data_IF_194059243717
#
_entry.id   IF_194059243717
#
_cell.length_a   1.000
_cell.length_b   1.000
_cell.length_c   1.000
_cell.angle_alpha   90.00
_cell.angle_beta   90.00
_cell.angle_gamma   90.00
#
_symmetry.space_group_name_H-M   'P 1'
#
loop_
_entity.id
_entity.type
_entity.pdbx_description
1 polymer ?
#
# COMPACT_ATOMS: atom_id res chain seq x y z
N UNK A 1 42.10 -62.87 -7.54
CA UNK A 1 42.29 -61.36 -8.07
C UNK A 1 40.65 -60.89 -8.22
N UNK A 2 40.20 -59.93 -7.67
CA UNK A 2 39.11 -59.07 -7.60
C UNK A 2 39.13 -58.19 -9.39
N UNK A 3 37.75 -58.44 -9.35
CA UNK A 3 37.26 -56.84 -8.80
C UNK A 3 35.43 -56.67 -8.31
N UNK A 4 35.48 -56.11 -6.76
CA UNK A 4 34.18 -55.94 -6.68
C UNK A 4 34.11 -54.78 -7.01
N UNK A 5 33.08 -54.29 -8.15
CA UNK A 5 32.47 -52.59 -8.79
C UNK A 5 31.39 -52.43 -7.05
N UNK A 6 31.22 -51.71 -6.44
CA UNK A 6 30.54 -50.97 -5.55
C UNK A 6 29.55 -49.84 -6.33
N UNK A 7 28.15 -50.66 -5.44
CA UNK A 7 26.97 -49.60 -6.75
C UNK A 7 27.05 -48.48 -6.09
N UNK A 8 27.11 -47.41 -6.72
CA UNK A 8 26.88 -45.31 -6.27
C UNK A 8 25.75 -45.02 -5.98
N UNK A 9 24.36 -45.52 -5.01
CA UNK A 9 23.25 -44.76 -4.93
C UNK A 9 23.63 -43.17 -4.63
N UNK A 10 23.58 -42.84 -5.43
CA UNK A 10 22.94 -40.92 -4.91
C UNK A 10 22.10 -40.28 -4.53
N UNK A 11 21.90 -40.36 -3.04
CA UNK A 11 20.41 -39.72 -3.17
C UNK A 11 20.49 -37.92 -3.56
N UNK A 12 19.25 -37.53 -4.43
CA UNK A 12 19.17 -36.44 -4.76
C UNK A 12 18.01 -35.19 -3.54
N UNK A 13 19.19 -34.99 -2.36
CA UNK A 13 17.92 -34.19 -1.65
C UNK A 13 17.87 -32.71 -2.23
N UNK A 14 16.48 -32.95 -2.83
CA UNK A 14 16.08 -31.35 -3.47
C UNK A 14 15.87 -30.62 -2.42
N UNK A 15 16.45 -29.61 -2.24
CA UNK A 15 16.14 -28.24 -0.73
C UNK A 15 14.37 -27.71 -0.86
N UNK A 16 14.40 -27.89 -0.14
CA UNK A 16 12.80 -27.73 0.84
C UNK A 16 13.09 -26.26 0.26
N UNK A 17 12.88 -25.81 -0.86
CA UNK A 17 12.22 -24.29 -0.22
C UNK A 17 11.58 -23.76 0.70
N UNK A 18 11.87 -23.31 1.68
CA UNK A 18 11.50 -22.50 3.35
C UNK A 18 10.67 -21.24 2.18
N UNK A 19 9.30 -20.97 2.19
CA UNK A 19 8.93 -19.64 1.49
C UNK A 19 9.06 -18.97 3.09
N UNK A 20 9.49 -17.75 3.36
CA UNK A 20 9.53 -16.82 4.68
C UNK A 20 7.76 -16.62 4.25
N UNK A 21 7.41 -16.91 5.29
CA UNK A 21 6.03 -16.04 5.60
C UNK A 21 5.63 -15.01 5.45
N UNK A 22 4.90 -14.44 4.95
CA UNK A 22 4.87 -12.91 4.42
C UNK A 22 4.04 -12.43 5.51
N UNK A 23 5.00 -11.54 6.02
CA UNK A 23 4.77 -10.92 6.99
C UNK A 23 3.90 -9.36 7.15
N UNK A 24 3.75 -8.98 5.63
CA UNK A 24 3.38 -7.78 5.68
C UNK A 24 2.31 -7.48 4.34
N UNK A 25 1.05 -6.51 4.41
CA UNK A 25 -0.27 -6.37 3.75
C UNK A 25 0.63 -4.88 2.23
N UNK A 26 -0.44 -4.86 1.49
CA UNK A 26 0.36 -3.73 0.18
C UNK A 26 -0.99 -3.10 0.26
N UNK A 27 -0.73 -1.58 0.91
CA UNK A 27 -1.51 -0.41 0.83
C UNK A 27 -1.20 0.04 -0.13
N UNK A 28 -2.23 0.34 -1.40
CA UNK A 28 -2.41 0.83 -2.98
C UNK A 28 -3.14 1.83 -2.66
N UNK A 29 -3.14 3.45 -2.74
CA UNK A 29 -3.74 4.35 -3.10
C UNK A 29 -3.36 5.30 -4.30
N UNK A 30 -4.40 5.37 -5.32
CA UNK A 30 -4.64 5.75 -6.68
C UNK A 30 -4.93 7.44 -6.53
N UNK A 31 -5.03 8.49 -6.93
CA UNK A 31 -5.27 9.35 -7.68
C UNK A 31 -5.70 9.87 -8.95
N UNK A 32 -7.21 9.37 -8.85
CA UNK A 32 -8.21 9.30 -10.28
C UNK A 32 -8.12 10.64 -10.74
N UNK A 33 -7.89 11.10 -12.20
CA UNK A 33 -7.83 12.21 -13.08
C UNK A 33 -9.01 12.91 -12.72
N UNK A 34 -10.52 12.18 -12.55
CA UNK A 34 -11.83 13.08 -12.76
C UNK A 34 -12.51 13.00 -11.71
N UNK A 35 -12.06 12.21 -10.66
CA UNK A 35 -13.38 12.31 -9.36
C UNK A 35 -12.80 12.99 -8.45
N UNK A 36 -11.26 13.57 -8.47
CA UNK A 36 -10.74 15.08 -7.50
C UNK A 36 -11.03 15.92 -8.55
N UNK A 37 -11.83 16.64 -8.32
CA UNK A 37 -12.18 18.54 -8.74
C UNK A 37 -11.07 19.06 -7.83
N UNK A 38 -9.84 18.86 -7.70
CA UNK A 38 -9.03 19.75 -6.86
C UNK A 38 -8.00 19.79 -7.65
N UNK A 39 -6.43 20.90 -7.59
CA UNK A 39 -5.50 21.25 -8.49
C UNK A 39 -4.54 21.09 -7.29
N UNK A 40 -5.19 21.04 -6.12
CA UNK A 40 -4.02 20.50 -5.13
C UNK A 40 -3.54 19.36 -5.25
N UNK A 41 -1.90 18.89 -4.65
CA UNK A 41 -2.02 17.69 -4.29
C UNK A 41 -2.60 17.29 -3.19
N UNK A 42 -2.46 15.83 -2.98
CA UNK A 42 -3.04 15.05 -1.92
C UNK A 42 -1.78 14.92 -1.02
N UNK A 43 -1.53 15.02 0.24
CA UNK A 43 -1.07 14.03 1.30
C UNK A 43 -1.88 13.37 1.35
N UNK A 44 -0.91 11.85 1.61
CA UNK A 44 -0.97 10.83 2.43
C UNK A 44 -0.74 9.93 4.06
N UNK A 45 -1.25 10.50 4.66
CA UNK A 45 -0.49 10.57 5.75
C UNK A 45 -0.81 9.28 6.77
N UNK A 46 0.15 8.24 6.98
CA UNK A 46 -0.38 7.12 7.90
C UNK A 46 0.42 7.20 9.31
N UNK A 47 -0.06 7.19 10.15
CA UNK A 47 0.01 7.32 11.38
C UNK A 47 0.46 8.87 11.88
N UNK A 48 0.06 9.78 11.36
CA UNK A 48 -0.10 11.26 11.87
C UNK A 48 1.34 11.65 10.79
N UNK A 49 1.97 10.49 10.34
CA UNK A 49 3.40 11.10 8.94
C UNK A 49 3.01 11.14 7.91
N UNK A 50 3.65 12.34 7.29
CA UNK A 50 3.33 12.22 5.90
C UNK A 50 4.29 11.55 4.72
N UNK A 51 3.45 10.23 4.30
CA UNK A 51 3.99 8.95 3.74
C UNK A 51 4.00 9.17 2.47
N UNK A 52 3.14 9.78 1.59
CA UNK A 52 3.31 10.29 -0.36
C UNK A 52 2.49 11.84 -0.11
N UNK A 53 2.97 11.97 -1.59
CA UNK A 53 2.33 13.51 -2.04
C UNK A 53 2.25 12.83 -3.05
N UNK A 54 0.76 12.92 -3.39
CA UNK A 54 -0.12 12.16 -5.07
C UNK A 54 -0.52 13.30 -5.30
N UNK A 55 -0.01 13.93 -6.84
CA UNK A 55 -0.30 14.43 -7.56
C UNK A 55 -0.60 14.09 -9.05
N UNK A 56 -2.22 14.20 -9.65
CA UNK A 56 -3.03 14.01 -10.76
C UNK A 56 -2.71 12.41 -11.06
N UNK A 57 -3.02 11.48 -11.35
CA UNK A 57 -2.98 10.81 -11.85
C UNK A 57 -1.76 9.36 -11.28
N UNK A 58 -1.25 10.26 -10.24
CA UNK A 58 -0.29 8.84 -9.35
C UNK A 58 -0.97 7.79 -8.78
N UNK A 59 -0.38 6.66 -8.22
CA UNK A 59 -0.23 5.79 -7.23
C UNK A 59 0.87 5.57 -6.64
N UNK A 60 0.74 5.28 -5.41
CA UNK A 60 1.73 4.61 -4.77
C UNK A 60 1.39 3.72 -3.55
N UNK A 61 2.49 2.42 -3.20
CA UNK A 61 2.21 1.20 -2.75
C UNK A 61 2.91 1.49 -1.53
N UNK A 62 2.36 0.97 -0.64
CA UNK A 62 3.27 0.82 1.01
C UNK A 62 2.99 -0.99 1.15
N UNK A 63 4.14 -1.47 1.45
CA UNK A 63 4.37 -2.76 2.59
C UNK A 63 3.93 -1.82 3.55
N UNK A 64 3.57 -2.70 4.34
CA UNK A 64 3.11 -2.31 5.86
C UNK A 64 2.55 -3.40 7.02
N UNK A 65 3.16 -3.56 8.05
CA UNK A 65 2.93 -4.98 9.15
C UNK A 65 1.63 -4.80 9.14
N UNK A 66 0.62 -6.10 9.27
CA UNK A 66 -0.63 -6.23 9.40
C UNK A 66 -1.26 -5.74 10.38
N UNK A 67 -2.65 -5.50 10.36
CA UNK A 67 -3.07 -4.43 11.58
C UNK A 67 -3.90 -3.72 11.39
N UNK A 68 -4.06 -2.81 12.57
CA UNK A 68 -4.97 -1.17 12.28
C UNK A 68 -3.92 -0.13 12.18
N UNK A 69 -4.49 0.40 10.96
CA UNK A 69 -3.88 1.47 10.24
C UNK A 69 -4.83 2.72 10.04
N UNK A 70 -4.02 3.85 11.39
CA UNK A 70 -4.56 5.19 10.83
C UNK A 70 -4.38 5.98 9.55
N UNK A 71 -5.01 6.39 8.67
CA UNK A 71 -4.74 7.08 7.43
C UNK A 71 -5.62 8.22 7.57
N UNK A 72 -4.84 9.52 7.13
CA UNK A 72 -5.17 11.00 6.99
C UNK A 72 -5.22 11.41 5.55
N UNK A 73 -6.05 12.38 5.12
CA UNK A 73 -5.95 13.14 3.93
C UNK A 73 -5.49 14.34 4.16
N UNK A 74 -5.04 15.32 3.23
CA UNK A 74 -4.89 16.62 3.34
C UNK A 74 -4.54 17.43 1.92
N UNK A 75 -4.93 18.57 1.55
CA UNK A 75 -4.00 19.12 0.57
C UNK A 75 -3.06 19.94 0.68
N UNK A 76 -2.04 19.62 -0.13
CA UNK A 76 -0.94 20.15 -0.48
C UNK A 76 -0.95 21.09 -1.34
N UNK A 77 0.12 22.19 -0.98
CA UNK A 77 0.70 23.22 -2.14
C UNK A 77 0.37 24.42 -1.27
N UNK A 78 0.40 26.23 -2.04
CA UNK A 78 0.81 26.98 -1.75
C UNK A 78 -0.87 27.61 -2.07
N UNK A 79 -1.20 29.07 -0.99
CA UNK A 79 -2.24 29.35 -0.94
C UNK A 79 -3.41 28.62 -0.72
N UNK A 80 -4.33 28.46 -1.37
CA UNK A 80 -5.76 27.74 -0.92
C UNK A 80 -5.19 25.84 -0.66
N UNK A 81 -4.31 25.97 -0.86
CA UNK A 81 -3.34 24.14 -0.92
C UNK A 81 -3.12 24.44 0.60
N UNK A 82 -2.55 25.22 1.53
CA UNK A 82 -2.12 24.81 2.21
C UNK A 82 -2.88 24.04 3.24
N UNK A 83 -2.63 23.00 3.63
CA UNK A 83 -3.07 22.20 5.12
C UNK A 83 -3.58 22.74 5.75
N UNK A 84 -4.95 22.93 6.35
CA UNK A 84 -5.40 23.78 7.15
C UNK A 84 -5.56 22.79 8.67
N UNK A 85 -6.26 23.49 9.41
CA UNK A 85 -6.72 22.57 10.75
C UNK A 85 -7.73 21.39 10.51
N UNK A 86 -8.89 21.78 9.60
CA UNK A 86 -10.12 21.36 9.09
C UNK A 86 -9.65 20.04 8.72
N UNK A 87 -8.92 19.74 7.79
CA UNK A 87 -8.81 18.79 6.40
C UNK A 87 -8.41 17.30 6.95
N UNK A 88 -7.91 16.92 8.23
CA UNK A 88 -7.51 15.50 8.22
C UNK A 88 -8.65 14.23 9.18
N UNK A 89 -9.52 14.40 8.42
CA UNK A 89 -10.26 12.96 9.23
C UNK A 89 -9.75 11.74 8.69
N UNK A 90 -9.49 11.19 10.36
CA UNK A 90 -9.11 9.92 10.54
C UNK A 90 -10.27 8.96 9.70
N UNK A 91 -9.27 8.29 9.05
CA UNK A 91 -10.23 6.54 8.53
C UNK A 91 -9.14 5.73 9.32
N UNK A 92 -10.14 4.55 9.53
CA UNK A 92 -9.17 3.68 10.03
C UNK A 92 -9.35 2.53 8.93
N UNK A 93 -8.29 1.46 8.90
CA UNK A 93 -8.15 0.32 7.70
C UNK A 93 -7.67 -0.42 8.61
N UNK A 94 -7.72 -1.88 8.28
CA UNK A 94 -7.28 -3.26 8.98
C UNK A 94 -6.54 -3.99 7.41
N UNK A 95 -5.35 -3.98 7.87
CA UNK A 95 -4.59 -4.74 6.90
C UNK A 95 -3.93 -6.30 7.62
N UNK A 96 -4.39 -7.21 6.67
CA UNK A 96 -4.10 -8.78 6.90
C UNK A 96 -2.61 -8.84 6.04
N UNK A 97 -2.24 -10.37 6.62
CA UNK A 97 -0.78 -10.25 5.45
C UNK A 97 -0.58 -11.03 4.52
N UNK A 98 -0.22 -10.72 3.53
CA UNK A 98 -0.91 -11.31 2.18
C UNK A 98 -1.56 -10.79 1.00
N UNK A 99 -2.44 -9.72 2.06
CA UNK A 99 -3.50 -8.88 0.87
C UNK A 99 -2.41 -7.56 0.18
N UNK A 100 -3.60 -7.78 -0.56
CA UNK A 100 -3.19 -6.08 -1.42
C UNK A 100 -4.92 -5.50 -1.61
N UNK A 101 -4.83 -4.51 -0.63
CA UNK A 101 -6.08 -3.17 0.21
C UNK A 101 -5.59 -2.61 -0.97
N UNK A 102 -7.01 -1.89 -1.88
CA UNK A 102 -6.65 -0.67 -2.65
C UNK A 102 -8.10 0.16 -2.60
N UNK A 103 -7.32 1.30 -2.71
CA UNK A 103 -8.01 2.35 -2.41
C UNK A 103 -7.83 3.45 -3.87
N UNK A 104 -8.98 4.71 -3.74
CA UNK A 104 -9.16 5.42 -4.96
C UNK A 104 -8.88 6.90 -3.69
N UNK A 105 -8.32 7.63 -4.15
CA UNK A 105 -8.83 9.20 -3.42
C UNK A 105 -10.38 9.82 -4.37
N UNK A 106 -11.17 10.56 -3.61
CA UNK A 106 -12.23 10.73 -3.89
C UNK A 106 -12.09 12.38 -2.50
N UNK A 107 -13.40 13.16 -3.18
CA UNK A 107 -13.24 14.15 -2.10
C UNK A 107 -14.71 14.16 -2.20
N UNK A 108 -15.77 14.77 -0.98
CA UNK A 108 -17.39 15.05 -1.12
C UNK A 108 -17.29 16.26 0.14
N UNK A 109 -18.37 16.67 0.46
CA UNK A 109 -18.60 17.57 1.35
C UNK A 109 -18.14 17.83 2.86
N UNK A 110 -17.61 16.88 3.28
CA UNK A 110 -16.70 16.82 4.09
C UNK A 110 -15.46 16.76 4.03
N UNK A 111 -14.74 16.82 3.03
CA UNK A 111 -13.07 16.81 2.96
C UNK A 111 -12.90 15.81 1.91
N UNK A 112 -11.69 15.11 1.90
CA UNK A 112 -11.01 14.20 1.30
C UNK A 112 -11.50 13.15 1.69
N UNK A 113 -11.72 11.58 1.23
CA UNK A 113 -11.58 10.45 1.74
C UNK A 113 -11.01 9.10 1.10
N UNK A 114 -11.41 8.13 1.01
CA UNK A 114 -10.89 6.76 0.51
C UNK A 114 -12.12 6.09 -0.11
N UNK A 115 -11.89 5.79 -1.04
CA UNK A 115 -12.68 4.81 -1.74
C UNK A 115 -12.88 3.58 -1.88
N UNK A 116 -12.74 2.30 -1.97
CA UNK A 116 -12.46 1.20 -1.71
C UNK A 116 -12.73 0.74 -3.18
N UNK A 117 -11.27 0.37 -3.33
CA UNK A 117 -11.57 0.07 -5.35
C UNK A 117 -10.68 -1.22 -5.46
N UNK A 118 -11.11 -2.32 -6.50
CA UNK A 118 -10.58 -2.87 -7.54
C UNK A 118 -9.61 -2.74 -8.48
N UNK A 119 -9.84 -1.64 -9.02
CA UNK A 119 -9.02 -0.74 -10.02
C UNK A 119 -7.69 -0.51 -9.81
N UNK A 120 -6.41 -0.39 -10.29
CA UNK A 120 -5.21 -0.04 -10.45
C UNK A 120 -5.02 0.33 -11.79
N UNK A 121 -5.14 1.94 -12.35
CA UNK A 121 -5.25 2.11 -13.79
C UNK A 121 -3.88 3.06 -13.44
#
# INVERSE_FOLDING_TARGET
MKPVSTALLALLAAPCQAQSPIDYGVLVISRERVELATACDVGVYLEDQLAARLVQGQIVSFNLPPGPLSIRLGLLGPGRCKPGIEQLRQQSVTLEAGEVRKYRLAQGTEGLYLVPTTAVQ
#
